data_IF_567463748663
#
_entry.id   IF_567463748663
#
_cell.length_a   1.000
_cell.length_b   1.000
_cell.length_c   1.000
_cell.angle_alpha   90.00
_cell.angle_beta   90.00
_cell.angle_gamma   90.00
#
_symmetry.space_group_name_H-M   'P 1'
#
loop_
_entity.id
_entity.type
_entity.pdbx_description
1 polymer ?
#
# COMPACT_ATOMS: atom_id res chain seq x y z
N UNK A 1 22.77 1.16 -2.68
CA UNK A 1 21.46 0.40 -2.72
C UNK A 1 20.25 0.63 -3.36
N UNK A 2 19.68 0.33 -4.53
CA UNK A 2 18.80 1.15 -5.44
C UNK A 2 17.28 0.80 -4.99
N UNK A 3 16.54 1.55 -4.89
CA UNK A 3 15.29 1.81 -4.03
C UNK A 3 14.68 1.31 -5.60
N UNK A 4 13.85 0.35 -5.41
CA UNK A 4 12.81 -0.67 -6.31
C UNK A 4 11.23 0.03 -6.23
N UNK A 5 11.00 1.41 -7.31
CA UNK A 5 9.45 1.72 -7.16
C UNK A 5 8.36 0.66 -7.23
N UNK A 6 7.57 0.72 -6.99
CA UNK A 6 6.10 0.07 -7.43
C UNK A 6 5.39 0.73 -7.37
N UNK A 7 4.91 1.06 -8.42
CA UNK A 7 3.59 2.28 -8.71
C UNK A 7 1.87 2.00 -8.55
N UNK A 8 1.51 2.28 -7.12
CA UNK A 8 0.45 1.46 -6.67
C UNK A 8 -0.74 2.26 -7.24
N UNK A 9 -0.61 3.19 -8.37
CA UNK A 9 -1.99 3.62 -9.39
C UNK A 9 -1.91 5.46 -9.08
N UNK A 10 -2.09 5.65 -9.96
CA UNK A 10 -2.29 6.98 -10.79
C UNK A 10 -0.99 7.99 -10.21
N UNK A 11 0.17 7.26 -10.90
CA UNK A 11 1.71 8.19 -10.94
C UNK A 11 1.96 7.75 -9.60
N UNK A 12 1.32 7.30 -8.05
CA UNK A 12 1.91 7.19 -6.33
C UNK A 12 2.78 5.97 -6.99
N UNK A 13 3.93 5.73 -6.11
CA UNK A 13 5.29 4.96 -6.01
C UNK A 13 5.57 5.07 -4.53
N UNK A 14 5.60 3.27 -4.33
CA UNK A 14 6.46 3.50 -2.71
C UNK A 14 7.72 2.25 -3.09
N UNK A 15 8.21 2.23 -2.18
CA UNK A 15 9.61 1.53 -1.94
C UNK A 15 9.32 0.13 -1.85
N UNK A 16 9.55 -0.68 -2.95
CA UNK A 16 9.86 -1.80 -2.67
C UNK A 16 9.60 -2.52 -1.40
N UNK A 17 11.10 -2.15 -1.22
CA UNK A 17 12.22 -3.35 -0.09
C UNK A 17 11.18 -2.44 1.58
N UNK A 18 10.32 -1.63 1.73
CA UNK A 18 9.86 -0.71 2.69
C UNK A 18 8.58 -1.77 2.73
N UNK A 19 8.12 -1.97 2.13
CA UNK A 19 6.38 -2.67 2.40
C UNK A 19 6.42 -3.88 2.88
N UNK A 20 5.84 -3.85 4.13
CA UNK A 20 5.55 -5.22 4.95
C UNK A 20 4.93 -5.77 4.39
N UNK A 21 3.60 -5.24 4.40
CA UNK A 21 1.83 -6.21 3.97
C UNK A 21 1.11 -5.13 2.67
N UNK A 22 0.48 -6.23 2.27
CA UNK A 22 -0.12 -5.74 1.57
C UNK A 22 -1.76 -6.72 1.42
N UNK A 23 -2.93 -6.10 1.76
CA UNK A 23 -3.87 -6.37 2.04
C UNK A 23 -5.23 -6.04 2.15
N UNK A 24 -6.16 -7.07 1.57
CA UNK A 24 -7.40 -6.81 1.12
C UNK A 24 -8.42 -5.42 2.30
N UNK A 25 -8.73 -4.50 2.29
CA UNK A 25 -9.53 -3.57 2.92
C UNK A 25 -10.56 -4.30 3.92
N UNK A 26 -11.36 -5.22 3.86
CA UNK A 26 -12.08 -6.02 4.03
C UNK A 26 -12.07 -6.17 5.74
N UNK A 27 -11.12 -6.88 5.95
CA UNK A 27 -10.79 -7.66 7.52
C UNK A 27 -10.52 -6.31 8.51
N UNK A 28 -11.38 -6.90 9.33
CA UNK A 28 -11.41 -6.18 10.68
C UNK A 28 -9.78 -5.76 11.00
N UNK A 29 -8.83 -6.36 10.89
CA UNK A 29 -7.36 -6.26 11.30
C UNK A 29 -7.22 -4.78 9.77
N UNK A 30 -7.36 -5.10 8.86
CA UNK A 30 -7.35 -4.09 8.07
C UNK A 30 -7.77 -2.65 7.95
N UNK A 31 -9.38 -2.57 8.68
CA UNK A 31 -9.97 -1.58 9.05
C UNK A 31 -9.03 -0.86 10.36
N UNK A 32 -8.54 -1.75 11.08
CA UNK A 32 -8.09 -1.42 12.24
C UNK A 32 -6.57 -0.61 12.35
N UNK A 33 -5.97 -1.20 11.39
CA UNK A 33 -4.49 -0.44 10.86
C UNK A 33 -4.85 1.15 10.19
N UNK A 34 -5.67 1.02 9.32
CA UNK A 34 -6.25 2.00 8.32
C UNK A 34 -6.43 3.16 9.57
N UNK A 35 -7.34 3.35 10.84
CA UNK A 35 -7.76 3.72 11.17
C UNK A 35 -6.71 3.97 12.00
N UNK A 36 -5.84 3.20 13.05
CA UNK A 36 -4.86 3.96 13.44
C UNK A 36 -3.95 4.69 12.60
N UNK A 37 -3.87 4.19 11.70
CA UNK A 37 -2.95 5.09 10.50
C UNK A 37 -3.67 6.85 10.48
N UNK A 38 -4.62 6.95 10.35
CA UNK A 38 -5.54 7.79 10.39
C UNK A 38 -5.02 9.13 11.51
N UNK A 39 -5.62 8.36 12.87
CA UNK A 39 -5.39 8.70 13.98
C UNK A 39 -4.00 9.60 14.17
N UNK A 40 -2.96 8.87 13.14
CA UNK A 40 -1.69 9.40 13.74
C UNK A 40 -1.02 10.26 12.78
N UNK A 41 -1.58 10.52 11.91
CA UNK A 41 -1.63 11.17 10.80
C UNK A 41 -0.47 10.35 9.70
N UNK A 42 -0.48 9.00 9.22
CA UNK A 42 0.32 8.09 8.73
C UNK A 42 -0.76 7.67 7.40
N UNK A 43 -1.63 7.79 7.49
CA UNK A 43 -2.77 7.68 5.74
C UNK A 43 -2.77 8.49 4.77
N UNK A 44 -1.53 8.08 3.83
CA UNK A 44 -1.53 8.22 2.83
C UNK A 44 -2.66 7.36 1.73
N UNK A 45 -3.55 8.38 1.37
CA UNK A 45 -4.52 7.78 0.27
C UNK A 45 -4.17 8.46 -1.44
N UNK A 46 -3.78 6.81 -2.02
CA UNK A 46 -3.21 6.93 -3.65
C UNK A 46 -4.43 6.31 -4.05
N UNK A 47 -5.80 6.42 -3.43
CA UNK A 47 -6.71 6.00 -4.19
C UNK A 47 -7.48 6.50 -5.53
N UNK A 48 -7.00 8.07 -5.53
CA UNK A 48 -7.37 8.91 -5.87
C UNK A 48 -8.95 8.90 -6.05
N UNK A 49 -9.92 8.85 -4.94
CA UNK A 49 -11.22 8.75 -4.87
C UNK A 49 -11.97 7.79 -5.25
N UNK A 50 -11.19 6.61 -5.88
CA UNK A 50 -11.69 5.68 -5.92
C UNK A 50 -11.59 4.42 -4.81
N UNK A 51 -12.66 3.41 -5.32
CA UNK A 51 -12.47 2.39 -4.37
C UNK A 51 -11.58 1.79 -3.77
N UNK A 52 -10.76 1.91 -2.46
CA UNK A 52 -9.79 1.01 -1.97
C UNK A 52 -9.90 -0.32 -2.00
N UNK A 53 -8.88 -0.79 -2.83
CA UNK A 53 -9.02 -2.12 -3.08
C UNK A 53 -7.98 -3.09 -2.61
N UNK A 54 -6.73 -1.87 -2.19
CA UNK A 54 -5.86 -2.69 -1.14
C UNK A 54 -4.85 -1.77 -0.20
N UNK A 55 -4.80 -2.38 1.05
CA UNK A 55 -4.08 -1.44 2.20
C UNK A 55 -2.83 -2.20 2.04
N UNK A 56 -1.49 -1.56 1.92
CA UNK A 56 -0.23 -1.58 1.89
C UNK A 56 0.53 -1.14 3.06
N UNK A 57 1.19 -1.57 3.85
CA UNK A 57 1.58 -1.30 5.02
C UNK A 57 3.36 -1.03 4.97
N UNK A 58 3.77 0.07 5.53
CA UNK A 58 5.19 0.18 5.32
C UNK A 58 5.71 0.04 6.90
N UNK A 59 7.08 -0.02 6.68
CA UNK A 59 7.95 -0.57 7.44
C UNK A 59 8.01 0.94 8.19
N UNK A 60 7.80 1.86 8.23
CA UNK A 60 7.65 3.27 8.52
C UNK A 60 6.35 3.81 9.26
N UNK A 61 5.43 2.11 9.54
CA UNK A 61 4.13 2.36 9.68
C UNK A 61 2.93 3.47 9.13
N UNK A 62 3.75 3.84 7.74
CA UNK A 62 2.72 4.72 7.25
C UNK A 62 1.64 3.31 6.29
N UNK A 63 0.55 4.07 6.02
CA UNK A 63 0.00 3.11 5.31
C UNK A 63 -0.86 3.68 4.31
N UNK A 64 -1.12 3.14 2.94
CA UNK A 64 -1.23 3.90 1.77
C UNK A 64 -2.81 2.60 1.18
N UNK A 65 -3.21 3.68 1.10
CA UNK A 65 -4.63 2.87 0.02
C UNK A 65 -4.21 2.98 -1.46
N UNK A 66 -4.64 2.37 -1.84
CA UNK A 66 -4.67 1.71 -3.44
C UNK A 66 -5.70 1.33 -3.94
N UNK A 67 -6.35 1.82 -5.15
CA UNK A 67 -7.26 1.59 -6.03
C UNK A 67 -6.72 0.06 -6.57
N UNK A 68 -5.68 0.02 -7.18
CA UNK A 68 -5.18 -1.50 -7.24
C UNK A 68 -5.68 -2.91 -6.54
N UNK A 69 -6.11 -4.02 -7.11
CA UNK A 69 -5.86 -5.07 -6.13
C UNK A 69 -5.01 -5.81 -5.58
N UNK A 70 -4.62 -6.35 -4.36
CA UNK A 70 -3.28 -7.07 -3.58
C UNK A 70 -2.49 -7.73 -4.83
N UNK A 71 -3.24 -8.40 -5.45
CA UNK A 71 -2.88 -9.36 -6.62
C UNK A 71 -2.00 -8.49 -7.57
N UNK A 72 -2.58 -7.76 -7.96
CA UNK A 72 -1.67 -6.56 -9.12
C UNK A 72 -0.74 -6.24 -8.21
N UNK A 73 -0.84 -5.98 -7.20
CA UNK A 73 0.56 -4.95 -6.51
C UNK A 73 1.60 -6.01 -6.02
N UNK A 74 1.14 -7.16 -5.20
CA UNK A 74 1.86 -8.66 -5.14
C UNK A 74 2.68 -8.62 -6.28
N UNK A 75 2.16 -8.96 -7.73
CA UNK A 75 2.87 -8.99 -8.92
C UNK A 75 3.72 -7.96 -9.29
N UNK A 76 3.90 -6.56 -8.95
CA UNK A 76 4.35 -6.11 -9.47
C UNK A 76 5.70 -5.44 -8.90
N UNK A 77 5.70 -6.33 -6.95
CA UNK A 77 6.50 -6.14 -6.52
C UNK A 77 7.71 -7.23 -6.78
N UNK A 78 6.82 -8.56 -7.17
CA UNK A 78 7.62 -9.99 -7.60
C UNK A 78 8.52 -9.41 -8.76
N UNK A 79 7.71 -8.74 -10.05
CA UNK A 79 8.28 -8.57 -10.81
C UNK A 79 9.83 -7.93 -11.01
N UNK A 80 10.15 -7.05 -9.91
CA UNK A 80 11.32 -6.49 -10.06
C UNK A 80 12.40 -7.04 -9.06
N UNK A 81 11.77 -8.23 -9.00
CA UNK A 81 13.20 -8.95 -7.76
C UNK A 81 13.78 -9.85 -8.69
N UNK A 82 14.08 -9.58 -10.05
CA UNK A 82 15.13 -10.17 -11.26
C UNK A 82 16.53 -9.72 -10.42
#
# INVERSE_FOLDING_TARGET
>A
MAVRPVNVGFGNVVAAGRIIAIVAPDSAPAKRVVQEARERSRLIDASHGRRTRAVVVMDSMHVVLSALQPETLAGRVAAETD
#
